data_IF_796834803248
#
_entry.id   IF_796834803248
#
_cell.length_a   1.000
_cell.length_b   1.000
_cell.length_c   1.000
_cell.angle_alpha   90.00
_cell.angle_beta   90.00
_cell.angle_gamma   90.00
#
_symmetry.space_group_name_H-M   'P 1'
#
loop_
_entity.id
_entity.type
_entity.pdbx_description
1 polymer ?
#
# COMPACT_ATOMS: atom_id res chain seq x y z
N UNK A 1 10.11 10.48 30.71
CA UNK A 1 11.82 10.11 30.84
C UNK A 1 12.25 8.73 30.71
N UNK A 2 12.53 8.24 30.25
CA UNK A 2 13.31 6.73 29.37
C UNK A 2 13.21 6.32 28.09
N UNK A 3 13.77 7.37 27.46
CA UNK A 3 14.19 7.03 26.25
C UNK A 3 16.03 7.24 26.09
N UNK A 4 16.52 6.08 25.90
CA UNK A 4 17.59 6.06 26.30
C UNK A 4 19.07 4.98 26.21
N UNK A 5 18.04 3.61 26.58
CA UNK A 5 18.80 2.67 26.96
C UNK A 5 19.03 1.55 25.78
N UNK A 6 17.85 1.47 24.30
CA UNK A 6 17.91 0.53 23.72
C UNK A 6 17.82 1.37 22.08
N UNK A 7 18.55 2.51 22.10
CA UNK A 7 18.88 2.88 20.99
C UNK A 7 20.75 2.77 20.92
N UNK A 8 21.32 2.53 22.02
CA UNK A 8 22.31 2.68 22.12
C UNK A 8 22.88 1.45 21.46
N UNK A 9 22.60 0.85 21.61
CA UNK A 9 23.13 -1.28 21.10
C UNK A 9 23.11 -1.60 19.86
N UNK A 10 22.33 -0.93 19.17
CA UNK A 10 22.26 -0.84 17.41
C UNK A 10 23.30 -0.05 16.88
N UNK A 11 24.67 -0.49 16.65
CA UNK A 11 25.98 -0.32 16.23
C UNK A 11 26.73 -0.95 16.40
N UNK A 12 27.36 -1.55 15.41
CA UNK A 12 28.72 -2.29 15.25
C UNK A 12 29.38 -0.72 15.94
N UNK A 13 30.18 -1.53 16.21
CA UNK A 13 31.97 -0.79 16.29
C UNK A 13 32.22 -0.46 15.11
N UNK A 14 32.62 1.11 14.68
CA UNK A 14 32.59 1.04 13.65
C UNK A 14 33.47 0.44 12.33
N UNK A 15 34.44 -0.42 13.03
CA UNK A 15 35.34 -1.38 12.62
C UNK A 15 34.63 -2.43 12.14
N UNK A 16 33.58 -3.16 12.86
CA UNK A 16 32.62 -3.88 12.16
C UNK A 16 32.02 -4.01 10.88
N UNK A 17 31.38 -3.16 10.94
CA UNK A 17 30.50 -2.53 9.55
C UNK A 17 31.30 -1.58 8.48
N UNK A 18 32.48 -1.64 8.48
CA UNK A 18 33.31 -1.58 7.82
C UNK A 18 34.33 -2.63 7.02
N UNK A 19 34.61 -3.74 7.98
CA UNK A 19 34.80 -5.07 7.60
C UNK A 19 33.89 -5.74 7.05
N UNK A 20 32.74 -5.73 7.56
CA UNK A 20 31.38 -6.48 6.78
C UNK A 20 30.87 -5.60 5.29
N UNK A 21 31.16 -4.45 5.31
CA UNK A 21 31.16 -3.89 3.93
C UNK A 21 32.51 -4.39 2.98
N UNK A 22 33.54 -4.58 3.46
CA UNK A 22 34.70 -4.88 2.54
C UNK A 22 34.64 -6.45 2.17
N UNK A 23 33.84 -6.63 2.97
CA UNK A 23 33.51 -8.49 2.47
C UNK A 23 32.17 -8.88 1.53
N UNK A 24 31.28 -7.82 1.72
CA UNK A 24 30.28 -7.57 0.60
C UNK A 24 30.89 -6.92 -0.88
N UNK A 25 31.51 -6.02 -0.42
CA UNK A 25 31.92 -5.65 -2.08
C UNK A 25 32.95 -6.71 -2.59
N UNK A 26 33.83 -7.32 -1.79
CA UNK A 26 34.90 -8.61 -2.52
C UNK A 26 34.05 -9.71 -3.42
N UNK A 27 32.87 -9.84 -2.71
CA UNK A 27 32.15 -11.12 -2.63
C UNK A 27 30.82 -10.54 -3.96
N UNK A 28 30.28 -9.34 -3.69
CA UNK A 28 29.60 -8.91 -5.10
C UNK A 28 29.90 -7.58 -5.79
N UNK A 29 30.88 -7.62 -5.98
CA UNK A 29 31.20 -6.54 -7.21
C UNK A 29 30.75 -5.63 -7.09
N UNK A 30 30.29 -5.12 -8.33
CA UNK A 30 29.22 -4.29 -8.71
C UNK A 30 27.93 -4.08 -8.58
N UNK A 31 27.93 -5.00 -7.77
CA UNK A 31 26.15 -5.32 -7.22
C UNK A 31 26.02 -4.67 -5.93
N UNK A 32 27.67 -4.47 -4.59
CA UNK A 32 27.48 -3.67 -4.02
C UNK A 32 28.01 -2.25 -4.32
N UNK A 33 27.20 -1.08 -3.81
CA UNK A 33 27.70 -0.07 -3.81
C UNK A 33 27.44 0.88 -2.91
N UNK A 34 28.30 1.90 -2.66
CA UNK A 34 28.20 2.99 -1.46
C UNK A 34 28.02 4.42 -1.87
N UNK A 35 27.74 4.46 -3.60
CA UNK A 35 27.64 6.10 -3.76
C UNK A 35 26.36 6.65 -3.69
N UNK A 36 27.16 7.85 -3.36
CA UNK A 36 25.68 8.72 -2.62
C UNK A 36 24.65 8.87 -3.49
N UNK A 37 24.62 9.02 -4.84
CA UNK A 37 23.04 8.69 -5.87
C UNK A 37 22.40 7.51 -4.97
N UNK A 38 22.63 6.51 -5.47
CA UNK A 38 22.46 5.42 -5.67
C UNK A 38 21.92 5.34 -4.26
N UNK A 39 22.72 5.32 -2.57
CA UNK A 39 21.82 5.36 -1.24
C UNK A 39 20.94 6.57 -1.52
N UNK A 40 20.40 7.80 -2.24
CA UNK A 40 19.87 8.24 -1.88
C UNK A 40 18.48 7.95 -2.70
N UNK A 41 18.49 7.27 -3.68
CA UNK A 41 17.64 6.85 -4.80
C UNK A 41 17.20 5.97 -3.58
N UNK A 42 17.86 5.10 -2.94
CA UNK A 42 17.25 3.75 -1.98
C UNK A 42 16.28 4.27 -0.75
N UNK A 43 16.41 5.88 -0.75
CA UNK A 43 15.44 6.52 0.23
C UNK A 43 14.36 7.48 -0.19
N UNK A 44 14.29 7.55 -1.36
CA UNK A 44 13.55 8.40 -1.81
C UNK A 44 12.00 7.75 -2.61
N UNK A 45 11.17 7.91 -1.73
CA UNK A 45 10.15 7.54 -1.83
C UNK A 45 8.97 8.92 -2.07
N UNK A 46 7.55 9.22 -2.56
CA UNK A 46 6.79 10.16 -2.44
C UNK A 46 6.16 10.07 -1.13
N UNK A 47 7.14 10.61 0.00
CA UNK A 47 6.72 10.96 1.58
C UNK A 47 7.43 11.74 1.57
N UNK A 48 6.36 12.63 2.96
CA UNK A 48 6.43 13.90 3.53
C UNK A 48 7.78 13.78 4.82
N UNK A 49 7.96 12.77 4.61
CA UNK A 49 9.18 12.54 5.71
C UNK A 49 10.35 13.13 5.40
N UNK A 50 11.41 13.22 6.32
CA UNK A 50 12.51 13.27 5.91
C UNK A 50 13.59 12.25 5.30
N UNK A 51 14.26 12.38 4.36
CA UNK A 51 14.75 11.13 4.04
C UNK A 51 16.29 10.69 4.55
N UNK A 52 16.25 9.10 4.80
CA UNK A 52 17.18 9.35 5.44
C UNK A 52 18.33 7.65 4.67
N UNK A 53 19.01 7.74 3.89
CA UNK A 53 19.96 7.02 2.90
C UNK A 53 20.45 6.02 3.84
N UNK A 54 20.59 4.49 3.12
CA UNK A 54 21.56 3.65 3.91
C UNK A 54 22.82 3.79 3.34
N UNK A 55 23.46 3.37 4.55
CA UNK A 55 25.07 3.70 4.22
C UNK A 55 25.39 2.71 2.71
N UNK A 56 25.04 1.59 2.88
CA UNK A 56 25.16 0.85 1.45
C UNK A 56 23.93 0.08 0.88
N UNK A 57 23.76 -0.27 -0.33
CA UNK A 57 23.18 -0.84 -1.31
C UNK A 57 23.76 -1.95 -1.73
N UNK A 58 23.00 -3.45 -1.95
CA UNK A 58 23.52 -4.46 -2.53
C UNK A 58 21.93 -4.84 -3.26
N UNK A 59 22.44 -5.09 -4.98
CA UNK A 59 21.05 -6.39 -5.15
C UNK A 59 21.53 -7.55 -5.28
N UNK A 60 20.71 -8.58 -4.43
CA UNK A 60 20.76 -9.73 -4.49
C UNK A 60 20.05 -10.70 -5.48
N UNK A 61 20.44 -11.33 -5.62
CA UNK A 61 20.19 -12.63 -6.87
C UNK A 61 19.00 -13.65 -6.53
N UNK A 62 19.05 -14.13 -5.59
CA UNK A 62 18.69 -15.41 -5.04
C UNK A 62 18.25 -14.94 -3.88
N UNK A 63 17.24 -16.33 -3.18
CA UNK A 63 17.02 -16.63 -1.81
C UNK A 63 18.62 -17.07 -0.82
N UNK A 64 19.11 -17.56 -1.35
CA UNK A 64 20.64 -17.97 -0.80
C UNK A 64 21.35 -16.85 -0.72
N UNK A 65 21.44 -15.35 -1.69
CA UNK A 65 22.51 -15.03 -1.46
C UNK A 65 21.89 -13.80 -0.15
N UNK A 66 20.14 -13.40 -0.15
CA UNK A 66 19.45 -12.67 0.80
C UNK A 66 19.85 -12.99 2.22
N UNK A 67 19.77 -14.79 2.20
CA UNK A 67 19.88 -15.67 3.59
C UNK A 67 21.78 -14.73 4.40
N UNK A 68 22.58 -15.38 2.78
CA UNK A 68 24.04 -15.60 3.54
C UNK A 68 24.36 -13.67 4.40
N UNK A 69 23.38 -12.33 3.03
CA UNK A 69 24.05 -11.41 3.73
C UNK A 69 23.11 -11.09 4.63
N UNK A 70 22.19 -11.43 5.06
CA UNK A 70 21.28 -11.19 6.58
C UNK A 70 22.15 -11.50 7.40
N UNK A 71 22.61 -12.80 7.61
CA UNK A 71 23.22 -13.59 8.20
C UNK A 71 24.95 -13.00 8.81
N UNK A 72 25.66 -12.25 7.62
CA UNK A 72 26.79 -11.42 7.90
C UNK A 72 26.37 -10.26 8.38
N UNK A 73 25.09 -9.95 7.95
CA UNK A 73 24.41 -8.79 8.44
C UNK A 73 23.80 -8.63 9.94
N UNK A 74 23.93 -9.70 10.64
CA UNK A 74 23.27 -9.79 11.65
C UNK A 74 24.33 -10.06 12.95
N UNK A 75 25.95 -10.85 12.46
CA UNK A 75 26.82 -11.55 12.97
C UNK A 75 27.39 -9.62 13.19
N UNK A 76 27.89 -8.66 12.19
CA UNK A 76 28.35 -7.79 12.28
C UNK A 76 27.12 -6.44 13.50
N UNK A 77 26.28 -6.69 13.73
CA UNK A 77 24.87 -5.90 14.26
C UNK A 77 24.68 -4.82 12.86
N UNK A 78 24.71 -4.98 11.47
CA UNK A 78 24.11 -3.91 10.84
C UNK A 78 23.15 -4.15 10.47
N UNK A 79 22.00 -2.89 10.53
CA UNK A 79 20.64 -3.01 9.90
C UNK A 79 20.45 -3.28 8.56
N UNK A 80 19.45 -4.29 7.80
CA UNK A 80 19.13 -4.47 6.81
C UNK A 80 17.95 -4.18 6.18
N UNK A 81 17.98 -3.14 5.43
CA UNK A 81 16.58 -2.62 5.05
C UNK A 81 15.89 -3.06 3.76
N UNK A 82 14.98 -3.77 3.39
CA UNK A 82 14.57 -4.63 2.17
C UNK A 82 14.20 -3.36 1.22
N UNK A 83 14.21 -3.61 0.12
CA UNK A 83 13.60 -2.68 -0.62
C UNK A 83 13.55 -3.33 -1.95
N UNK A 84 12.12 -3.33 -2.52
CA UNK A 84 11.81 -3.53 -3.74
C UNK A 84 11.65 -2.49 -4.74
N UNK A 85 10.27 -1.70 -5.20
CA UNK A 85 10.35 -0.70 -6.34
C UNK A 85 10.50 0.69 -5.68
N UNK A 86 10.55 0.79 -4.28
CA UNK A 86 10.24 1.94 -3.40
C UNK A 86 9.83 3.19 -3.58
N UNK A 87 8.36 2.45 -3.97
CA UNK A 87 7.02 2.83 -4.15
C UNK A 87 6.13 3.34 -3.03
N UNK A 88 6.78 2.53 -1.73
CA UNK A 88 5.99 3.23 -0.42
C UNK A 88 6.07 4.51 0.16
N UNK A 89 4.75 5.19 0.77
CA UNK A 89 4.64 6.31 0.84
C UNK A 89 4.99 7.03 2.59
N UNK A 90 5.52 5.81 3.92
CA UNK A 90 5.43 6.01 4.46
C UNK A 90 6.52 5.92 5.75
N UNK A 91 7.51 5.73 4.41
CA UNK A 91 9.19 6.15 5.04
C UNK A 91 9.43 4.83 5.26
N UNK A 92 9.45 3.67 4.81
CA UNK A 92 9.30 2.34 4.78
C UNK A 92 10.91 1.84 4.19
N UNK A 93 11.19 2.19 3.44
CA UNK A 93 13.10 2.25 3.02
C UNK A 93 13.84 3.65 3.46
N UNK A 94 13.64 4.42 4.82
CA UNK A 94 14.34 4.96 4.98
C UNK A 94 15.47 4.18 6.04
N UNK A 95 16.35 4.52 6.06
CA UNK A 95 17.25 3.77 7.30
C UNK A 95 17.35 4.56 8.42
N UNK A 96 17.04 5.35 9.45
CA UNK A 96 17.03 6.08 10.40
C UNK A 96 18.73 5.60 11.41
N UNK A 97 18.47 4.47 11.71
CA UNK A 97 20.15 4.01 11.86
C UNK A 97 21.07 3.45 10.80
N UNK A 98 20.93 3.98 9.66
CA UNK A 98 22.24 3.61 8.63
C UNK A 98 21.69 2.29 8.53
N UNK A 99 22.58 1.80 7.86
CA UNK A 99 22.85 0.00 7.47
C UNK A 99 22.90 -0.34 6.23
N UNK A 100 22.36 -1.42 5.16
CA UNK A 100 22.30 -1.62 4.27
C UNK A 100 20.93 -1.96 3.51
N UNK A 101 20.81 -1.14 2.77
CA UNK A 101 19.65 -1.45 1.56
C UNK A 101 19.84 -2.98 0.70
N UNK A 102 19.04 -3.77 1.10
CA UNK A 102 19.34 -5.20 0.18
C UNK A 102 18.11 -4.81 -0.63
N UNK A 103 18.47 -4.76 -1.98
CA UNK A 103 17.58 -4.38 -3.10
C UNK A 103 17.14 -6.02 -3.80
N UNK A 104 16.17 -6.61 -3.91
CA UNK A 104 15.32 -7.47 -4.38
C UNK A 104 15.67 -7.44 -5.86
N UNK A 105 14.80 -6.54 -6.14
CA UNK A 105 14.75 -5.89 -7.70
C UNK A 105 15.11 -7.06 -8.88
N UNK A 106 16.55 -8.03 -8.75
CA UNK A 106 17.10 -8.98 -9.59
C UNK A 106 16.62 -10.30 -8.76
N UNK A 107 15.62 -10.63 -7.75
CA UNK A 107 14.93 -11.87 -7.68
C UNK A 107 13.32 -11.41 -8.54
N UNK A 108 13.43 -12.04 -9.67
CA UNK A 108 12.33 -11.05 -10.46
C UNK A 108 11.78 -12.49 -11.64
N UNK A 109 12.04 -13.82 -11.59
CA UNK A 109 11.30 -15.01 -12.21
C UNK A 109 9.84 -15.08 -11.57
N UNK A 110 8.72 -15.34 -12.81
CA UNK A 110 7.63 -16.12 -12.84
C UNK A 110 8.09 -17.13 -12.79
N UNK A 111 8.18 -17.98 -11.62
CA UNK A 111 8.54 -19.74 -11.17
C UNK A 111 7.90 -20.52 -12.00
N UNK A 112 6.49 -20.41 -12.11
CA UNK A 112 5.60 -21.48 -12.24
C UNK A 112 4.01 -20.44 -12.43
N UNK A 113 3.44 -21.19 -13.10
CA UNK A 113 1.92 -20.55 -13.03
C UNK A 113 1.02 -22.10 -13.33
N UNK A 114 0.11 -22.37 -12.46
CA UNK A 114 -0.62 -23.50 -12.18
C UNK A 114 -2.06 -23.08 -12.55
N UNK A 115 -2.51 -22.80 -14.21
CA UNK A 115 -3.57 -22.47 -14.93
C UNK A 115 -4.54 -23.23 -13.93
N UNK A 116 -4.90 -24.39 -13.89
CA UNK A 116 -5.94 -25.37 -13.35
C UNK A 116 -6.14 -25.11 -11.93
N UNK A 117 -5.26 -24.36 -11.24
CA UNK A 117 -5.75 -24.37 -9.77
C UNK A 117 -5.46 -23.01 -9.72
N UNK A 118 -5.45 -22.16 -10.67
CA UNK A 118 -5.73 -20.87 -10.41
C UNK A 118 -4.72 -19.92 -9.56
N UNK A 119 -3.25 -20.45 -9.65
CA UNK A 119 -2.44 -19.77 -8.87
C UNK A 119 -1.12 -20.10 -9.05
N UNK A 120 -0.32 -19.10 -8.84
CA UNK A 120 1.45 -18.90 -9.71
C UNK A 120 2.17 -18.93 -8.40
N UNK A 121 3.65 -18.97 -8.60
CA UNK A 121 4.81 -18.76 -7.82
C UNK A 121 5.68 -17.90 -8.89
N UNK A 122 5.94 -16.94 -7.53
CA UNK A 122 6.83 -15.95 -8.28
C UNK A 122 7.64 -15.17 -7.07
N UNK A 123 8.61 -14.59 -7.48
CA UNK A 123 9.84 -14.41 -7.05
C UNK A 123 9.84 -12.53 -6.39
N UNK A 124 10.09 -11.81 -5.36
CA UNK A 124 9.64 -10.41 -4.74
C UNK A 124 9.77 -9.86 -5.37
N UNK A 125 10.70 -9.69 -6.88
CA UNK A 125 11.02 -8.56 -7.41
C UNK A 125 10.33 -8.57 -8.79
N UNK A 126 9.17 -9.32 -9.19
CA UNK A 126 8.41 -9.49 -10.36
C UNK A 126 7.13 -8.12 -9.76
N UNK A 127 7.25 -7.49 -10.62
CA UNK A 127 6.07 -6.33 -10.93
C UNK A 127 4.66 -6.92 -11.23
N UNK A 128 3.53 -6.06 -10.30
CA UNK A 128 2.22 -6.60 -10.69
C UNK A 128 2.18 -6.34 -12.48
N UNK A 129 2.47 -5.61 -12.92
CA UNK A 129 2.23 -5.19 -14.44
C UNK A 129 3.21 -6.23 -15.50
N UNK A 130 4.13 -6.46 -15.07
CA UNK A 130 4.96 -7.83 -15.71
C UNK A 130 4.11 -9.54 -15.40
N UNK A 131 3.63 -9.61 -13.74
CA UNK A 131 2.64 -10.68 -13.84
C UNK A 131 1.63 -10.32 -14.99
N UNK A 132 0.62 -9.94 -15.07
CA UNK A 132 -0.23 -9.51 -15.33
C UNK A 132 -0.01 -9.08 -16.68
N UNK A 133 0.98 -9.01 -17.42
CA UNK A 133 1.28 -8.81 -18.70
C UNK A 133 1.91 -10.60 -19.26
N UNK A 134 2.19 -10.99 -18.42
CA UNK A 134 2.56 -12.81 -18.40
C UNK A 134 1.36 -13.65 -18.52
N UNK A 135 0.24 -13.23 -17.72
CA UNK A 135 -1.05 -14.03 -17.70
C UNK A 135 -2.17 -13.68 -18.64
N UNK A 136 -2.27 -12.16 -19.26
CA UNK A 136 -3.27 -12.56 -20.20
C UNK A 136 -3.46 -13.42 -21.37
N UNK A 137 -2.69 -13.60 -21.97
CA UNK A 137 -2.11 -15.12 -22.82
C UNK A 137 -3.36 -16.06 -22.47
N UNK A 138 -3.29 -16.47 -21.30
CA UNK A 138 -3.45 -17.73 -20.58
C UNK A 138 -4.81 -17.84 -19.45
N UNK A 139 -6.02 -16.05 -20.29
CA UNK A 139 -6.92 -15.49 -19.91
C UNK A 139 -7.20 -15.45 -18.08
N UNK A 140 -6.01 -15.26 -17.68
CA UNK A 140 -6.13 -15.52 -15.94
C UNK A 140 -5.65 -13.52 -15.91
N UNK A 141 -5.75 -13.34 -14.41
CA UNK A 141 -5.23 -12.07 -13.99
C UNK A 141 -4.66 -11.97 -12.21
N UNK A 142 -4.02 -11.26 -12.03
CA UNK A 142 -3.93 -11.00 -10.20
C UNK A 142 -4.30 -9.38 -10.26
N UNK A 143 -5.31 -10.02 -8.98
CA UNK A 143 -6.28 -8.92 -9.27
C UNK A 143 -5.39 -7.40 -8.35
N UNK A 144 -5.39 -7.27 -7.42
CA UNK A 144 -4.42 -6.49 -6.42
C UNK A 144 -3.97 -5.17 -7.03
N UNK A 145 -4.04 -4.12 -7.32
CA UNK A 145 -3.74 -3.37 -7.97
C UNK A 145 -3.30 -1.59 -7.69
N UNK A 146 -2.57 -1.40 -6.59
CA UNK A 146 -2.19 -0.26 -5.93
C UNK A 146 -1.75 0.50 -6.89
N UNK A 147 -1.75 1.95 -7.20
CA UNK A 147 -1.77 3.08 -8.12
C UNK A 147 -0.25 3.36 -8.16
N UNK A 148 0.75 2.52 -8.03
CA UNK A 148 2.62 2.42 -8.33
C UNK A 148 2.63 0.90 -8.99
N UNK A 149 3.11 0.88 -9.87
CA UNK A 149 3.70 -0.50 -10.20
C UNK A 149 4.70 -1.22 -9.49
N UNK A 150 4.37 -1.53 -8.30
CA UNK A 150 4.75 -2.18 -7.13
C UNK A 150 5.65 -3.83 -7.48
N UNK A 151 6.63 -3.55 -6.62
CA UNK A 151 6.87 -5.28 -6.66
C UNK A 151 6.14 -5.85 -6.06
N UNK A 152 5.74 -7.25 -6.28
CA UNK A 152 5.08 -7.86 -5.56
C UNK A 152 5.40 -8.51 -4.24
N UNK A 153 6.72 -8.66 -3.68
CA UNK A 153 7.36 -8.62 -3.12
C UNK A 153 7.34 -7.31 -1.54
N UNK A 154 7.24 -6.31 -2.05
CA UNK A 154 6.81 -4.85 -1.47
C UNK A 154 5.58 -5.08 -1.32
N UNK A 155 4.41 -4.91 -2.04
CA UNK A 155 3.07 -5.27 -1.79
C UNK A 155 2.89 -6.25 -0.81
N UNK A 156 2.76 -7.35 -0.86
CA UNK A 156 3.46 -8.48 0.45
C UNK A 156 3.32 -7.87 1.63
N UNK A 157 4.90 -7.53 1.53
CA UNK A 157 5.79 -6.53 2.63
C UNK A 157 4.68 -5.50 3.19
N UNK A 158 4.10 -4.73 2.80
CA UNK A 158 3.17 -3.80 3.07
C UNK A 158 1.40 -3.96 3.10
N UNK A 159 1.42 -4.95 2.73
CA UNK A 159 0.14 -5.37 2.83
C UNK A 159 -0.95 -4.67 1.68
N UNK A 160 -0.25 -4.28 0.91
CA UNK A 160 -0.86 -3.53 -0.89
C UNK A 160 -2.49 -4.18 -0.51
N UNK A 161 -3.61 -2.61 -1.12
CA UNK A 161 -5.03 -2.75 -1.33
C UNK A 161 -4.71 -2.52 -2.85
N UNK A 162 -5.91 -1.79 -3.37
CA UNK A 162 -5.64 -1.20 -4.50
C UNK A 162 -7.45 -0.88 -5.20
N UNK A 163 -8.10 -0.56 -6.07
CA UNK A 163 -8.79 -0.29 -6.58
C UNK A 163 -10.26 -1.82 -6.48
N UNK A 164 -9.36 -3.05 -6.62
CA UNK A 164 -10.51 -3.89 -6.99
C UNK A 164 -10.37 -4.98 -5.20
N UNK A 165 -9.93 -4.47 -4.39
CA UNK A 165 -10.10 -4.69 -3.45
C UNK A 165 -11.43 -5.35 -2.53
N UNK A 166 -12.65 -4.54 -2.84
CA UNK A 166 -13.50 -4.81 -2.75
C UNK A 166 -14.05 -5.87 -3.31
N UNK A 167 -13.58 -6.58 -4.21
CA UNK A 167 -14.33 -7.40 -4.84
C UNK A 167 -13.43 -8.81 -4.95
N UNK A 168 -11.61 -8.32 -4.86
CA UNK A 168 -10.98 -9.58 -4.48
C UNK A 168 -10.28 -10.00 -3.74
N UNK A 169 -10.15 -8.95 -2.88
CA UNK A 169 -9.43 -8.71 -1.58
C UNK A 169 -7.93 -8.16 -1.73
N UNK A 170 -7.06 -7.82 -0.81
CA UNK A 170 -6.13 -7.06 -0.44
C UNK A 170 -4.84 -8.83 -0.95
N UNK A 171 -3.51 -7.63 -0.66
CA UNK A 171 -2.90 -8.85 -0.68
C UNK A 171 -2.64 -10.15 0.79
N UNK A 172 -3.64 -9.58 1.51
CA UNK A 172 -3.88 -10.58 2.55
C UNK A 172 -4.73 -11.45 2.08
N UNK A 173 -5.30 -11.58 1.37
CA UNK A 173 -6.31 -12.37 0.81
C UNK A 173 -6.26 -13.65 -0.13
N UNK A 174 -5.14 -12.97 -0.62
CA UNK A 174 -4.76 -13.30 -2.24
C UNK A 174 -3.53 -14.36 -2.21
N UNK A 175 -2.34 -13.49 -1.09
CA UNK A 175 -1.05 -14.97 -0.77
C UNK A 175 -1.67 -15.79 -0.15
N UNK A 176 -1.24 -17.22 -1.11
CA UNK A 176 -1.73 -18.45 -0.33
C UNK A 176 -0.18 -18.77 0.79
N UNK A 177 0.68 -18.82 0.03
CA UNK A 177 2.05 -18.69 0.78
C UNK A 177 3.10 -17.96 0.31
N UNK A 178 4.51 -18.35 1.06
CA UNK A 178 5.36 -17.16 1.29
C UNK A 178 6.76 -17.71 1.34
N UNK A 179 7.71 -17.64 1.32
CA UNK A 179 9.12 -17.90 1.13
C UNK A 179 9.85 -16.63 1.92
N UNK A 180 10.24 -16.83 3.22
CA UNK A 180 11.31 -15.31 3.85
C UNK A 180 12.82 -15.90 4.25
N UNK A 181 13.58 -14.86 4.47
CA UNK A 181 15.00 -15.30 5.64
C UNK A 181 14.25 -14.29 6.69
N UNK A 182 14.61 -15.03 7.41
CA UNK A 182 14.66 -14.76 9.23
C UNK A 182 15.84 -13.93 9.59
N UNK A 183 16.15 -13.40 10.56
CA UNK A 183 17.43 -12.16 10.83
C UNK A 183 18.49 -13.23 11.54
N UNK A 184 18.12 -14.38 11.67
CA UNK A 184 19.33 -15.49 11.76
C UNK A 184 20.13 -16.14 10.29
N UNK A 185 19.28 -15.46 9.42
CA UNK A 185 19.72 -16.31 8.22
C UNK A 185 18.82 -17.39 7.46
N UNK A 186 17.86 -18.34 8.16
CA UNK A 186 17.32 -19.00 8.50
C UNK A 186 16.20 -18.95 7.20
N UNK A 187 16.19 -19.94 6.06
CA UNK A 187 14.77 -19.91 5.50
C UNK A 187 13.46 -20.86 5.54
N UNK A 188 12.85 -20.00 5.51
CA UNK A 188 11.41 -20.66 6.25
C UNK A 188 10.21 -20.37 5.11
N UNK A 189 9.69 -21.30 4.95
CA UNK A 189 8.41 -21.37 4.21
C UNK A 189 6.83 -21.54 5.09
N UNK A 190 6.19 -20.61 5.01
CA UNK A 190 4.83 -20.48 5.04
C UNK A 190 3.53 -21.08 4.09
N UNK A 191 2.55 -21.47 4.41
CA UNK A 191 1.19 -21.62 3.78
C UNK A 191 1.98 -22.94 2.79
N UNK A 192 0.87 -22.22 1.42
CA UNK A 192 1.22 -23.26 0.34
C UNK A 192 -0.14 -23.05 -0.28
N UNK A 193 0.22 -24.25 -1.85
CA UNK A 193 -0.90 -24.19 -2.53
C UNK A 193 -2.31 -24.42 -2.25
N UNK A 194 -2.15 -24.99 -1.16
CA UNK A 194 -3.87 -25.37 -0.51
C UNK A 194 -4.75 -24.34 -0.34
N UNK A 195 -5.89 -24.10 -1.10
CA UNK A 195 -7.00 -22.88 -0.17
C UNK A 195 -7.25 -23.14 0.96
N UNK A 196 -7.41 -24.04 2.19
CA UNK A 196 -7.65 -23.49 3.35
C UNK A 196 -6.51 -25.22 3.84
N UNK A 197 -6.34 -24.78 4.66
CA UNK A 197 -5.27 -25.06 5.85
C UNK A 197 -5.76 -24.89 7.59
N UNK A 198 -5.73 -25.72 8.34
CA UNK A 198 -6.08 -25.96 9.71
C UNK A 198 -4.70 -26.43 10.46
N UNK A 199 -3.45 -26.15 9.88
CA UNK A 199 -2.23 -26.62 10.65
C UNK A 199 -1.35 -25.59 11.40
N UNK A 200 -1.46 -25.72 12.15
CA UNK A 200 -0.51 -24.44 13.53
C UNK A 200 -1.28 -22.89 13.59
N UNK A 201 -0.14 -22.54 13.53
CA UNK A 201 -0.70 -20.95 13.48
C UNK A 201 -0.05 -20.32 11.78
N UNK A 202 -0.85 -19.16 11.38
CA UNK A 202 -0.60 -18.59 10.16
C UNK A 202 0.33 -17.58 9.84
N UNK A 203 1.16 -18.16 9.78
CA UNK A 203 2.42 -17.35 9.77
C UNK A 203 2.57 -16.50 8.56
N UNK A 204 2.21 -16.86 7.32
CA UNK A 204 1.78 -16.57 5.76
C UNK A 204 1.10 -14.65 6.33
N UNK A 205 0.49 -15.01 7.02
CA UNK A 205 -0.40 -13.53 7.14
C UNK A 205 0.12 -12.80 8.72
N UNK A 206 1.17 -13.38 9.14
CA UNK A 206 1.93 -12.73 9.71
C UNK A 206 3.07 -11.42 9.39
N UNK A 207 3.64 -12.40 8.01
CA UNK A 207 4.39 -11.74 7.74
C UNK A 207 4.42 -10.81 6.51
N UNK A 208 3.09 -11.19 6.35
CA UNK A 208 2.17 -10.54 5.00
C UNK A 208 2.23 -8.90 6.15
N UNK A 209 2.49 -7.61 5.81
CA UNK A 209 2.42 -6.33 6.59
C UNK A 209 3.55 -6.49 7.40
N UNK A 210 4.17 -6.89 7.61
CA UNK A 210 5.72 -7.06 8.47
C UNK A 210 6.25 -6.18 7.67
N UNK A 211 6.49 -5.60 6.66
CA UNK A 211 7.10 -4.46 6.03
C UNK A 211 8.67 -4.68 6.42
N UNK A 212 9.32 -6.09 6.21
CA UNK A 212 10.34 -6.05 6.41
C UNK A 212 11.04 -6.26 7.68
N UNK A 213 10.48 -5.90 8.98
CA UNK A 213 11.12 -6.04 10.05
C UNK A 213 10.69 -7.37 11.06
N UNK A 214 10.19 -8.73 9.65
CA UNK A 214 9.77 -10.23 10.50
C UNK A 214 10.78 -10.78 9.65
N UNK A 215 11.35 -10.29 8.57
CA UNK A 215 11.78 -11.14 7.74
C UNK A 215 11.38 -10.95 6.06
N UNK A 216 12.55 -11.06 5.48
CA UNK A 216 12.81 -10.95 4.11
C UNK A 216 12.03 -11.64 3.32
N UNK A 217 11.18 -10.86 2.22
CA UNK A 217 10.29 -12.39 1.35
C UNK A 217 11.12 -12.56 0.24
N UNK A 218 11.05 -13.58 -0.31
CA UNK A 218 11.72 -14.25 -1.32
C UNK A 218 11.18 -15.18 -2.08
N UNK A 219 9.99 -15.38 -1.79
CA UNK A 219 9.17 -16.06 -3.08
C UNK A 219 7.45 -15.52 -2.66
N UNK A 220 6.36 -15.92 -3.27
CA UNK A 220 5.22 -15.87 -3.09
C UNK A 220 4.25 -16.87 -3.83
N UNK A 221 3.42 -17.31 -3.06
CA UNK A 221 2.43 -17.99 -4.29
C UNK A 221 0.83 -17.11 -3.62
N UNK A 222 0.68 -17.44 -5.03
CA UNK A 222 -0.54 -15.82 -5.13
C UNK A 222 -1.74 -16.70 -6.16
N UNK A 223 -2.87 -16.39 -5.44
CA UNK A 223 -4.08 -16.77 -6.08
C UNK A 223 -4.49 -15.94 -7.41
N UNK A 224 -4.71 -16.89 -8.30
CA UNK A 224 -5.11 -16.07 -9.41
C UNK A 224 -6.41 -15.99 -9.82
N UNK A 225 -6.92 -15.30 -10.90
CA UNK A 225 -8.84 -15.20 -11.43
C UNK A 225 -8.85 -15.33 -12.83
N UNK A 226 -9.77 -15.47 -13.07
CA UNK A 226 -9.68 -15.68 -14.72
C UNK A 226 -10.34 -14.32 -15.22
N UNK A 227 -9.84 -13.84 -16.33
CA UNK A 227 -10.69 -12.61 -17.14
C UNK A 227 -11.82 -12.65 -17.12
N UNK A 228 -13.15 -11.72 -16.21
CA UNK A 228 -13.98 -11.99 -16.84
C UNK A 228 -14.93 -11.53 -17.66
N UNK A 229 -15.54 -12.47 -18.75
CA UNK A 229 -16.61 -12.44 -20.05
C UNK A 229 -16.66 -10.83 -20.62
N UNK A 230 -17.30 -9.98 -19.50
CA UNK A 230 -17.83 -8.55 -19.33
C UNK A 230 -17.54 -7.80 -18.18
N UNK A 231 -16.76 -6.78 -18.68
CA UNK A 231 -16.75 -5.68 -17.44
C UNK A 231 -16.85 -4.60 -18.15
N UNK A 232 -17.99 -4.19 -17.43
CA UNK A 232 -18.67 -2.55 -17.58
C UNK A 232 -18.18 -1.88 -16.72
N UNK A 233 -17.69 -0.69 -16.87
CA UNK A 233 -17.44 0.51 -16.23
C UNK A 233 -18.34 1.86 -16.35
N UNK A 234 -18.40 2.48 -15.10
CA UNK A 234 -18.91 4.14 -15.28
C UNK A 234 -18.61 5.06 -14.36
N UNK A 235 -19.65 6.32 -14.59
CA UNK A 235 -19.28 7.36 -13.37
C UNK A 235 -20.69 7.70 -12.91
N UNK A 236 -21.04 7.89 -11.62
CA UNK A 236 -22.19 8.79 -11.24
C UNK A 236 -22.20 9.32 -10.60
N UNK A 237 -22.62 10.57 -10.75
CA UNK A 237 -22.45 12.12 -10.17
C UNK A 237 -23.36 12.25 -9.29
N UNK A 238 -23.29 13.04 -7.87
CA UNK A 238 -24.27 13.37 -6.98
C UNK A 238 -24.39 14.27 -6.69
N UNK A 239 -25.26 15.05 -5.91
CA UNK A 239 -25.57 16.42 -5.54
C UNK A 239 -24.53 16.36 -3.92
N UNK A 240 -24.59 15.83 -3.12
CA UNK A 240 -23.73 15.69 -1.87
C UNK A 240 -22.85 14.47 -1.93
N UNK A 241 -21.53 14.60 -1.22
CA UNK A 241 -20.44 13.80 -0.97
C UNK A 241 -21.18 12.25 -0.04
N UNK A 242 -22.41 12.79 0.48
CA UNK A 242 -22.79 11.84 1.65
C UNK A 242 -23.81 10.67 1.33
N UNK A 243 -24.28 11.18 -0.31
CA UNK A 243 -25.39 10.86 -1.09
C UNK A 243 -24.30 9.51 -1.79
N UNK A 244 -23.09 9.85 -2.28
CA UNK A 244 -21.96 9.29 -3.11
C UNK A 244 -21.50 7.75 -1.91
N UNK A 245 -21.71 8.47 -0.89
CA UNK A 245 -21.09 7.20 0.34
C UNK A 245 -22.60 6.20 0.71
N UNK A 246 -23.27 6.54 0.86
CA UNK A 246 -24.51 6.26 1.18
C UNK A 246 -24.88 5.17 0.00
N UNK A 247 -24.67 5.50 -0.79
CA UNK A 247 -24.92 4.29 -1.83
C UNK A 247 -23.94 3.44 -2.11
N UNK A 248 -22.87 4.20 -1.96
CA UNK A 248 -21.54 2.34 -1.37
C UNK A 248 -22.21 1.71 -0.43
N UNK A 249 -22.93 2.22 0.69
CA UNK A 249 -22.97 1.56 2.17
C UNK A 249 -24.05 0.49 1.23
N UNK A 250 -25.10 1.19 0.71
CA UNK A 250 -26.26 0.59 0.58
C UNK A 250 -26.16 -0.60 -0.91
N UNK A 251 -25.07 -0.23 -1.99
CA UNK A 251 -24.71 -1.04 -2.50
C UNK A 251 -24.26 -1.98 -2.00
N UNK A 252 -23.01 -2.40 -1.32
CA UNK A 252 -22.71 -3.72 -0.25
C UNK A 252 -23.65 -3.97 0.41
N UNK A 253 -24.21 -3.63 1.52
CA UNK A 253 -25.21 -3.94 2.08
C UNK A 253 -26.27 -5.07 1.08
N UNK A 254 -26.80 -5.00 0.00
CA UNK A 254 -27.69 -5.45 -0.96
C UNK A 254 -26.81 -6.39 -1.61
N UNK A 255 -25.57 -6.66 -1.01
CA UNK A 255 -24.54 -7.40 -2.40
C UNK A 255 -23.91 -7.63 -3.30
N UNK A 256 -24.58 -6.37 -3.42
CA UNK A 256 -23.72 -6.41 -5.26
C UNK A 256 -22.25 -6.49 -5.13
N UNK A 257 -21.89 -7.14 -6.31
CA UNK A 257 -20.45 -8.07 -6.34
C UNK A 257 -19.77 -6.94 -7.50
N UNK A 258 -19.42 -5.91 -6.89
CA UNK A 258 -19.27 -4.59 -7.33
C UNK A 258 -17.31 -5.15 -7.98
N UNK A 259 -16.93 -4.92 -8.59
CA UNK A 259 -15.85 -4.94 -9.01
C UNK A 259 -14.43 -3.73 -8.22
N UNK A 260 -15.46 -2.43 -8.52
CA UNK A 260 -14.21 -1.71 -8.26
C UNK A 260 -15.72 -0.09 -7.89
N UNK A 261 -15.54 0.58 -7.00
CA UNK A 261 -15.90 1.58 -6.38
C UNK A 261 -15.23 2.84 -5.58
N UNK A 262 -14.98 3.23 -6.57
CA UNK A 262 -13.60 4.80 -6.07
C UNK A 262 -14.75 6.06 -6.06
N UNK A 263 -14.54 6.54 -4.72
CA UNK A 263 -15.23 8.17 -4.95
C UNK A 263 -14.11 8.98 -5.04
N UNK A 264 -14.00 10.50 -5.72
CA UNK A 264 -13.99 11.61 -6.20
C UNK A 264 -14.50 12.39 -5.56
N UNK A 265 -14.23 13.86 -4.65
CA UNK A 265 -15.33 14.74 -4.32
C UNK A 265 -14.78 15.74 -5.45
N UNK A 266 -15.64 16.93 -5.06
CA UNK A 266 -16.22 17.91 -6.53
C UNK A 266 -14.57 18.83 -6.53
N UNK A 267 -13.79 18.76 -5.39
CA UNK A 267 -12.21 19.15 -6.07
C UNK A 267 -11.54 18.68 -6.28
N UNK A 268 -11.66 17.01 -6.08
CA UNK A 268 -10.89 16.10 -6.99
C UNK A 268 -11.51 15.69 -8.58
N UNK A 269 -12.79 15.82 -8.75
CA UNK A 269 -13.42 16.21 -9.99
C UNK A 269 -12.67 17.49 -10.84
N UNK A 270 -12.59 18.98 -10.23
CA UNK A 270 -12.17 19.75 -10.45
C UNK A 270 -10.61 19.70 -11.17
N UNK A 271 -9.97 18.71 -10.42
CA UNK A 271 -8.37 18.54 -10.42
C UNK A 271 -8.54 17.74 -11.96
N UNK A 272 -8.84 16.25 -12.22
CA UNK A 272 -8.83 15.28 -12.93
C UNK A 272 -9.50 16.45 -14.17
N UNK A 273 -10.34 17.24 -14.01
CA UNK A 273 -11.06 17.77 -15.69
C UNK A 273 -9.53 18.76 -16.39
N UNK A 274 -8.95 19.53 -15.42
CA UNK A 274 -7.92 20.27 -15.53
C UNK A 274 -7.16 19.21 -16.38
N UNK A 275 -6.43 18.37 -15.37
CA UNK A 275 -5.26 17.68 -15.69
C UNK A 275 -5.07 16.09 -17.27
N UNK A 276 -6.64 16.06 -17.25
CA UNK A 276 -7.07 14.66 -18.10
C UNK A 276 -7.71 15.70 -19.12
N UNK A 277 -8.32 16.92 -19.20
CA UNK A 277 -8.97 17.79 -20.56
C UNK A 277 -10.17 16.82 -20.62
N UNK A 278 -10.74 17.20 -19.33
CA UNK A 278 -12.54 16.11 -18.98
C UNK A 278 -12.85 17.42 -18.98
N UNK A 279 -14.45 17.07 -18.87
CA UNK A 279 -15.64 17.87 -18.77
C UNK A 279 -16.43 16.95 -18.16
N UNK A 280 -16.23 16.64 -16.64
CA UNK A 280 -16.99 16.33 -15.85
C UNK A 280 -17.92 17.32 -15.02
N UNK A 281 -19.15 16.97 -14.55
CA UNK A 281 -19.75 18.20 -13.74
C UNK A 281 -19.05 18.01 -12.19
N UNK A 282 -18.57 19.07 -11.87
CA UNK A 282 -17.66 19.57 -10.63
C UNK A 282 -18.74 18.92 -9.65
N UNK A 283 -18.81 18.16 -9.17
CA UNK A 283 -19.47 16.71 -8.09
C UNK A 283 -18.66 16.06 -7.35
N UNK A 284 -19.73 15.43 -6.28
CA UNK A 284 -18.94 14.64 -5.66
C UNK A 284 -19.29 13.50 -6.91
N UNK A 285 -18.23 12.22 -7.13
CA UNK A 285 -18.86 11.37 -8.09
C UNK A 285 -17.73 9.94 -8.02
N UNK A 286 -19.01 9.21 -8.10
CA UNK A 286 -18.41 7.43 -8.07
C UNK A 286 -17.76 7.02 -9.73
N UNK A 287 -16.91 6.33 -9.56
CA UNK A 287 -16.29 5.59 -10.77
C UNK A 287 -16.77 4.54 -10.04
N UNK A 288 -17.14 3.39 -11.05
CA UNK A 288 -17.85 2.01 -10.84
C UNK A 288 -17.49 0.96 -11.42
N UNK A 289 -17.53 -0.44 -11.51
CA UNK A 289 -16.97 -1.25 -12.40
C UNK A 289 -17.67 -2.65 -12.25
N UNK A 290 -17.84 -2.82 -12.82
CA UNK A 290 -19.13 -4.20 -12.80
C UNK A 290 -18.22 -5.90 -13.40
N UNK A 291 -18.39 -6.34 -13.09
CA UNK A 291 -17.75 -7.89 -14.07
C UNK A 291 -18.68 -8.99 -13.75
N UNK A 292 -18.48 -9.78 -14.86
CA UNK A 292 -19.77 -10.79 -14.79
C UNK A 292 -19.64 -11.30 -16.26
N UNK A 293 -20.69 -12.39 -16.63
CA UNK A 293 -21.47 -12.24 -17.75
C UNK A 293 -22.02 -11.35 -18.51
N UNK A 294 -22.53 -11.36 -19.65
CA UNK A 294 -22.88 -9.82 -19.92
C UNK A 294 -24.31 -9.52 -19.55
N UNK A 295 -25.33 -10.46 -19.50
CA UNK A 295 -26.40 -10.57 -18.46
C UNK A 295 -26.12 -10.23 -17.32
N UNK A 296 -25.51 -10.76 -16.05
CA UNK A 296 -25.11 -10.39 -14.98
C UNK A 296 -24.87 -8.96 -14.48
N UNK A 297 -23.77 -8.40 -16.01
CA UNK A 297 -23.15 -7.48 -15.43
C UNK A 297 -23.61 -6.04 -15.52
N UNK A 298 -25.40 -6.33 -16.57
CA UNK A 298 -26.12 -4.98 -16.88
C UNK A 298 -27.24 -5.09 -15.66
N UNK A 299 -27.70 -6.30 -15.65
CA UNK A 299 -28.34 -6.70 -14.09
C UNK A 299 -27.40 -6.04 -12.39
N UNK A 300 -26.58 -6.20 -12.70
CA UNK A 300 -25.51 -5.56 -12.18
C UNK A 300 -25.70 -3.99 -11.87
N UNK A 301 -25.29 -2.93 -13.09
CA UNK A 301 -25.63 -1.97 -13.53
C UNK A 301 -27.29 -0.80 -13.32
N UNK A 302 -27.98 -1.74 -13.81
CA UNK A 302 -29.17 -1.37 -13.29
C UNK A 302 -29.85 -1.32 -12.05
N UNK A 303 -29.62 -2.03 -11.19
CA UNK A 303 -29.56 -2.42 -9.92
C UNK A 303 -28.88 -1.35 -8.96
N UNK A 304 -27.54 -1.14 -9.53
CA UNK A 304 -26.52 0.15 -8.88
C UNK A 304 -27.16 1.42 -9.46
N UNK A 305 -28.07 1.85 -10.23
CA UNK A 305 -28.41 2.76 -11.00
C UNK A 305 -29.75 3.35 -9.91
N UNK A 306 -30.56 2.16 -9.67
CA UNK A 306 -31.51 2.65 -8.70
C UNK A 306 -31.28 2.72 -7.51
N UNK A 307 -30.09 2.03 -6.82
CA UNK A 307 -29.54 2.60 -5.56
C UNK A 307 -28.98 3.72 -5.43
N UNK A 308 -28.58 4.42 -6.72
CA UNK A 308 -27.71 5.95 -6.97
C UNK A 308 -29.14 6.83 -6.68
N UNK A 309 -29.33 6.37 -7.59
CA UNK A 309 -30.88 7.64 -7.70
C UNK A 309 -32.08 8.16 -6.50
N UNK A 310 -31.62 6.98 -5.44
CA UNK A 310 -32.67 6.62 -4.08
C UNK A 310 -31.80 7.98 -3.27
N UNK A 311 -30.54 7.65 -3.75
CA UNK A 311 -29.01 8.34 -2.32
C UNK A 311 -29.13 9.73 -2.94
N UNK A 312 -29.81 9.91 -3.90
CA UNK A 312 -29.71 11.60 -4.78
C UNK A 312 -28.60 11.34 -5.97
N UNK A 313 -28.16 10.59 -6.37
CA UNK A 313 -27.21 10.35 -7.80
C UNK A 313 -27.72 10.92 -8.62
N UNK A 314 -26.76 10.94 -9.74
CA UNK A 314 -27.99 11.37 -11.40
C UNK A 314 -27.23 10.51 -12.02
N UNK A 315 -27.98 10.71 -13.50
CA UNK A 315 -27.25 9.79 -14.29
C UNK A 315 -25.88 8.69 -14.52
N UNK A 316 -26.12 7.49 -14.62
CA UNK A 316 -25.29 6.53 -14.39
C UNK A 316 -24.62 6.52 -16.26
N UNK A 317 -23.48 7.48 -16.30
CA UNK A 317 -22.99 7.44 -17.18
C UNK A 317 -21.98 5.90 -17.60
N UNK A 318 -22.04 5.18 -18.41
CA UNK A 318 -21.51 3.84 -18.82
C UNK A 318 -20.69 3.67 -19.23
N UNK A 319 -19.40 2.39 -20.02
CA UNK A 319 -18.80 2.36 -21.01
C UNK A 319 -18.61 0.92 -20.82
N UNK A 320 -18.86 0.76 -22.43
CA UNK A 320 -18.45 -0.88 -22.50
C UNK A 320 -17.50 -1.25 -22.75
N UNK A 321 -17.04 -0.35 -24.28
CA UNK A 321 -15.86 -0.08 -24.91
C UNK A 321 -14.58 0.05 -23.82
N UNK A 322 -13.57 -0.99 -24.03
CA UNK A 322 -12.10 -0.73 -23.39
C UNK A 322 -11.87 0.07 -23.71
N UNK A 323 -11.70 1.36 -24.55
CA UNK A 323 -11.27 2.23 -24.47
C UNK A 323 -11.65 3.38 -24.07
N UNK A 324 -13.09 3.42 -24.08
CA UNK A 324 -13.86 4.18 -23.52
C UNK A 324 -13.65 4.26 -21.78
N UNK A 325 -13.47 3.22 -21.53
CA UNK A 325 -13.35 2.47 -19.86
C UNK A 325 -11.66 2.97 -19.15
N UNK A 326 -10.70 2.78 -20.10
CA UNK A 326 -9.40 2.88 -20.33
C UNK A 326 -9.36 4.53 -20.10
N UNK A 327 -10.22 5.62 -20.49
CA UNK A 327 -9.99 6.78 -19.95
C UNK A 327 -10.92 6.93 -18.78
N UNK A 328 -11.82 6.30 -18.35
CA UNK A 328 -12.39 6.72 -17.25
C UNK A 328 -11.74 6.31 -15.98
N UNK A 329 -10.86 5.49 -15.82
CA UNK A 329 -9.94 4.47 -14.99
C UNK A 329 -8.64 5.48 -15.10
N UNK A 330 -8.25 5.97 -16.21
CA UNK A 330 -7.03 6.77 -16.44
C UNK A 330 -7.15 7.66 -15.32
N UNK A 331 -8.31 8.60 -15.51
CA UNK A 331 -8.53 10.09 -14.95
C UNK A 331 -8.28 9.91 -13.29
N UNK A 332 -9.00 8.54 -13.11
CA UNK A 332 -9.30 8.40 -11.39
C UNK A 332 -7.15 7.38 -11.00
N UNK A 333 -7.03 7.26 -11.61
CA UNK A 333 -5.51 6.74 -11.16
C UNK A 333 -4.87 7.54 -11.19
N UNK A 334 -4.77 8.80 -12.52
CA UNK A 334 -4.27 9.99 -12.47
C UNK A 334 -4.47 11.06 -10.83
N UNK A 335 -5.54 10.82 -10.14
CA UNK A 335 -5.91 11.14 -9.19
C UNK A 335 -4.86 12.40 -8.37
N UNK A 336 -3.77 11.76 -7.90
CA UNK A 336 -2.50 11.99 -7.33
C UNK A 336 -1.96 13.26 -7.96
N UNK A 337 -1.83 12.77 -9.39
CA UNK A 337 -1.01 14.30 -9.80
C UNK A 337 -1.57 15.36 -10.92
N UNK A 338 -3.22 14.96 -10.82
CA UNK A 338 -4.55 15.88 -10.97
C UNK A 338 -4.06 16.98 -9.39
N UNK A 339 -4.56 16.26 -8.41
CA UNK A 339 -4.01 17.14 -7.27
C UNK A 339 -2.97 18.03 -7.09
N UNK A 340 -2.04 17.29 -7.19
CA UNK A 340 -0.45 18.22 -6.94
C UNK A 340 -0.63 19.04 -8.51
N UNK A 341 -1.00 18.86 -9.54
CA UNK A 341 -1.52 20.20 -10.84
C UNK A 341 -2.36 21.16 -9.92
N UNK A 342 -2.84 21.28 -9.26
CA UNK A 342 -4.08 22.54 -8.43
C UNK A 342 -3.09 23.68 -8.21
N UNK A 343 -2.12 23.43 -7.94
CA UNK A 343 -1.35 24.39 -6.94
C UNK A 343 0.00 24.01 -7.19
N UNK A 344 0.54 24.82 -8.34
CA UNK A 344 2.40 24.19 -8.57
C UNK A 344 2.96 24.77 -7.69
N UNK A 345 3.96 23.70 -7.46
CA UNK A 345 4.86 24.22 -6.55
C UNK A 345 4.89 23.93 -4.94
N UNK A 346 3.62 23.17 -5.21
CA UNK A 346 3.22 22.50 -3.39
C UNK A 346 3.65 21.23 -3.94
N UNK A 347 3.72 20.49 -2.56
CA UNK A 347 4.06 19.31 -2.00
C UNK A 347 2.52 18.46 -1.82
N UNK A 348 2.30 17.32 -2.17
CA UNK A 348 1.29 16.48 -1.97
C UNK A 348 1.11 15.93 -0.50
N UNK A 349 0.46 15.50 0.27
CA UNK A 349 0.57 14.44 1.46
C UNK A 349 -0.74 13.96 0.85
N UNK A 350 -0.20 12.28 0.85
CA UNK A 350 -1.67 10.83 0.57
C UNK A 350 -1.65 10.93 2.14
N UNK A 351 -3.06 10.75 2.41
CA UNK A 351 -3.22 10.27 4.18
C UNK A 351 -3.72 8.85 3.58
N UNK A 352 -4.37 8.43 4.62
CA UNK A 352 -4.81 6.88 4.70
C UNK A 352 -5.45 6.59 6.01
N UNK A 353 -6.78 6.46 5.75
CA UNK A 353 -7.68 6.19 7.12
C UNK A 353 -8.70 4.93 6.13
N UNK A 354 -8.87 3.88 6.81
CA UNK A 354 -10.07 2.92 7.01
C UNK A 354 -10.97 2.87 7.79
N UNK A 355 -12.53 2.61 7.61
CA UNK A 355 -13.38 2.84 8.63
C UNK A 355 -14.31 1.95 8.38
N UNK A 356 -15.34 1.33 9.14
CA UNK A 356 -16.19 0.11 8.79
C UNK A 356 -17.10 0.97 7.94
N UNK A 357 -17.91 -0.30 7.11
CA UNK A 357 -18.73 0.81 6.03
C UNK A 357 -20.09 1.26 6.51
N UNK A 358 -20.22 1.47 7.53
CA UNK A 358 -21.47 2.01 8.00
C UNK A 358 -21.60 3.05 8.45
N UNK A 359 -19.95 3.58 8.42
CA UNK A 359 -19.44 4.81 9.22
C UNK A 359 -18.87 5.46 8.49
N UNK A 360 -19.02 5.17 7.18
CA UNK A 360 -18.42 5.75 5.94
C UNK A 360 -18.64 7.02 5.46
N UNK A 361 -19.88 7.25 5.28
CA UNK A 361 -20.16 8.39 4.88
C UNK A 361 -20.38 9.99 6.25
N UNK A 362 -20.71 9.38 7.18
CA UNK A 362 -20.22 10.07 9.10
C UNK A 362 -19.03 10.64 8.49
N UNK A 363 -18.01 9.44 8.80
CA UNK A 363 -16.88 10.20 8.65
C UNK A 363 -15.99 11.35 7.72
N UNK A 364 -16.49 10.30 6.16
CA UNK A 364 -15.67 11.52 5.12
C UNK A 364 -16.58 12.73 5.28
N UNK A 365 -17.98 12.91 5.16
CA UNK A 365 -18.48 14.38 5.67
C UNK A 365 -17.96 15.16 6.52
N UNK A 366 -18.12 14.66 7.68
CA UNK A 366 -16.88 14.92 8.92
C UNK A 366 -15.53 15.51 8.61
N UNK A 367 -15.00 14.85 7.94
CA UNK A 367 -13.55 15.17 7.50
C UNK A 367 -13.46 16.94 6.21
N UNK A 368 -14.91 16.46 5.15
CA UNK A 368 -14.99 17.51 4.61
C UNK A 368 -15.25 18.80 4.92
N UNK A 369 -16.13 18.48 6.44
CA UNK A 369 -16.50 19.76 7.05
C UNK A 369 -15.30 20.32 7.90
N UNK A 370 -13.98 19.50 8.55
CA UNK A 370 -12.83 19.81 8.88
C UNK A 370 -12.02 20.99 7.78
N UNK A 371 -11.70 20.14 6.68
CA UNK A 371 -11.33 20.66 5.49
C UNK A 371 -11.49 22.18 5.36
N UNK A 372 -12.71 22.39 5.12
CA UNK A 372 -13.78 23.61 4.85
C UNK A 372 -13.32 24.65 6.08
N UNK A 373 -13.35 24.08 7.35
CA UNK A 373 -13.29 24.89 8.56
C UNK A 373 -12.04 25.75 8.55
N UNK A 374 -10.87 24.66 8.54
CA UNK A 374 -9.66 24.95 8.84
C UNK A 374 -8.93 25.62 6.89
N UNK A 375 -10.15 25.90 5.48
CA UNK A 375 -9.82 26.48 4.47
C UNK A 375 -8.17 25.76 4.21
N UNK A 376 -7.96 24.80 4.22
CA UNK A 376 -7.35 23.51 3.38
C UNK A 376 -7.69 23.38 2.21
N UNK A 377 -6.68 23.49 1.17
CA UNK A 377 -6.68 23.07 -0.15
C UNK A 377 -6.66 21.23 0.14
N UNK A 378 -7.76 20.65 -0.22
CA UNK A 378 -7.09 18.63 0.18
C UNK A 378 -8.50 18.09 -0.36
N UNK A 379 -8.41 17.71 -1.69
CA UNK A 379 -9.39 17.24 -2.68
C UNK A 379 -9.10 15.85 -1.43
N UNK A 380 -10.35 15.26 -1.60
CA UNK A 380 -11.14 13.76 -0.83
C UNK A 380 -10.96 12.29 -2.43
N UNK A 381 -10.16 11.65 -2.15
CA UNK A 381 -10.30 10.18 -2.88
C UNK A 381 -10.04 8.90 -2.34
N UNK A 382 -10.95 7.94 -2.51
CA UNK A 382 -11.15 6.80 -1.63
C UNK A 382 -11.32 5.56 -2.62
N UNK A 383 -11.08 4.42 -2.11
CA UNK A 383 -11.58 2.61 -2.30
C UNK A 383 -12.74 2.58 -1.49
N UNK A 384 -13.71 3.47 -1.67
CA UNK A 384 -15.22 3.62 -0.48
C UNK A 384 -15.84 2.07 -0.73
N UNK A 385 -15.39 1.49 -1.41
CA UNK A 385 -16.07 -0.10 -1.22
C UNK A 385 -15.06 -0.76 -0.13
N UNK A 386 -14.25 -0.40 0.38
CA UNK A 386 -13.80 -1.27 1.62
C UNK A 386 -13.85 -0.06 3.23
N UNK A 387 -14.28 0.76 2.31
CA UNK A 387 -14.53 2.28 3.81
C UNK A 387 -12.80 2.71 3.80
N UNK A 388 -11.89 2.79 2.69
CA UNK A 388 -10.65 3.23 2.90
C UNK A 388 -11.04 4.68 1.71
N UNK A 389 -10.19 5.37 2.62
CA UNK A 389 -10.37 7.15 1.64
C UNK A 389 -8.89 7.76 2.17
N UNK A 390 -8.85 8.77 1.07
CA UNK A 390 -7.43 9.50 1.82
C UNK A 390 -7.89 10.93 1.15
N UNK A 391 -7.13 11.98 2.18
CA UNK A 391 -7.64 13.25 1.86
C UNK A 391 -6.09 13.49 0.91
N UNK A 392 -5.79 14.57 0.25
CA UNK A 392 -4.42 15.16 0.01
C UNK A 392 -4.20 16.24 -0.46
N UNK A 393 -4.16 17.08 0.81
CA UNK A 393 -3.34 18.67 1.49
C UNK A 393 -2.29 18.78 0.68
N UNK A 394 -2.49 19.80 0.11
CA UNK A 394 -1.86 20.24 -0.63
C UNK A 394 -1.21 21.34 0.14
N UNK A 395 0.41 21.48 0.41
CA UNK A 395 1.39 21.69 0.98
C UNK A 395 2.58 22.57 0.62
N UNK A 396 2.82 23.97 0.79
CA UNK A 396 3.63 24.97 0.35
C UNK A 396 4.71 24.34 1.48
N UNK A 397 6.05 23.68 0.56
CA UNK A 397 6.80 23.55 1.46
C UNK A 397 7.67 24.48 2.56
N UNK A 398 7.72 25.45 2.11
CA UNK A 398 8.37 26.63 2.30
C UNK A 398 7.60 27.18 3.56
N UNK A 399 6.24 26.91 3.49
CA UNK A 399 5.13 27.53 4.70
C UNK A 399 5.55 26.29 5.94
N UNK A 400 5.76 27.05 6.86
CA UNK A 400 6.07 26.26 8.57
C UNK A 400 4.61 26.56 8.61
N UNK A 401 3.62 27.02 8.40
CA UNK A 401 2.02 27.32 9.28
C UNK A 401 1.26 26.20 7.99
N UNK A 402 1.66 26.10 7.08
CA UNK A 402 0.96 25.33 6.35
C UNK A 402 1.28 23.69 6.70
N UNK A 403 2.45 23.20 7.11
CA UNK A 403 2.67 21.96 7.40
C UNK A 403 1.91 21.97 9.08
N UNK A 404 2.45 22.88 9.90
CA UNK A 404 1.55 22.56 11.15
C UNK A 404 0.30 22.37 11.05
N UNK A 405 -0.59 23.28 10.17
CA UNK A 405 -1.69 23.25 9.96
C UNK A 405 -2.31 21.37 9.47
N UNK A 406 -1.62 20.86 8.44
CA UNK A 406 -1.63 19.73 8.01
C UNK A 406 -1.51 18.93 9.06
N UNK A 407 -0.02 18.85 9.76
CA UNK A 407 0.16 17.80 10.75
C UNK A 407 -1.29 17.69 11.86
N UNK A 408 -1.71 18.89 12.57
CA UNK A 408 -3.29 19.07 12.96
C UNK A 408 -4.13 18.56 12.30
N UNK A 409 -3.78 18.63 10.92
CA UNK A 409 -5.57 18.02 10.45
C UNK A 409 -5.25 16.81 10.81
N UNK A 410 -4.00 15.93 9.95
CA UNK A 410 -3.91 14.38 10.17
C UNK A 410 -4.18 13.49 11.75
N UNK A 411 -3.74 14.53 12.46
CA UNK A 411 -3.90 13.55 13.93
C UNK A 411 -5.61 13.81 14.24
N UNK A 412 -6.50 14.55 13.84
CA UNK A 412 -8.03 14.91 13.58
C UNK A 412 -8.32 13.77 12.70
N UNK A 413 -7.65 13.47 11.75
CA UNK A 413 -8.17 12.52 10.50
C UNK A 413 -8.44 11.23 10.98
N UNK A 414 -7.32 10.98 11.98
CA UNK A 414 -7.00 9.71 12.64
C UNK A 414 -7.54 9.39 13.90
N UNK A 415 -7.65 10.30 14.56
CA UNK A 415 -8.65 10.25 15.72
C UNK A 415 -10.14 10.20 15.31
N UNK A 416 -10.45 10.37 14.22
CA UNK A 416 -12.03 10.81 13.91
C UNK A 416 -12.09 9.43 13.17
N UNK A 417 -11.25 8.55 12.14
CA UNK A 417 -11.13 7.38 11.75
C UNK A 417 -11.33 6.30 12.98
N UNK A 418 -10.25 6.44 14.25
CA UNK A 418 -10.12 5.30 15.02
C UNK A 418 -11.75 5.40 16.34
N UNK A 419 -12.26 6.65 16.01
CA UNK A 419 -13.93 7.32 17.28
C UNK A 419 -14.88 6.33 16.35
N UNK A 420 -14.43 6.05 15.06
CA UNK A 420 -15.55 5.79 14.28
C UNK A 420 -14.84 3.62 14.35
N UNK A 421 -14.35 3.14 15.12
CA UNK A 421 -13.93 2.01 15.05
C UNK A 421 -12.99 1.87 13.79
N UNK A 422 -12.25 2.26 13.21
CA UNK A 422 -11.53 2.32 11.84
C UNK A 422 -10.34 2.23 12.04
N UNK A 423 -9.48 2.31 10.93
CA UNK A 423 -7.83 2.17 11.41
C UNK A 423 -7.12 3.81 11.08
N UNK A 424 -5.88 3.53 11.42
CA UNK A 424 -5.03 4.84 10.95
C UNK A 424 -4.65 4.85 9.74
N UNK A 425 -4.37 3.50 9.00
CA UNK A 425 -3.89 3.00 7.63
C UNK A 425 -4.55 2.00 7.08
N UNK A 426 -5.28 2.02 6.15
CA UNK A 426 -6.34 1.06 4.94
C UNK A 426 -5.36 0.17 4.31
N UNK A 427 -4.34 1.00 3.74
CA UNK A 427 -3.05 0.44 2.73
C UNK A 427 -1.67 0.56 3.03
N UNK A 428 -1.60 2.32 2.71
CA UNK A 428 -0.30 2.38 2.80
C UNK A 428 0.78 1.74 3.74
N UNK A 429 0.34 0.97 4.95
CA UNK A 429 1.45 0.73 5.82
C UNK A 429 1.31 1.45 7.07
N UNK A 430 2.33 1.56 8.26
CA UNK A 430 2.62 1.88 9.01
C UNK A 430 3.74 2.91 8.56
N UNK A 431 5.02 2.00 8.54
CA UNK A 431 6.42 2.97 8.14
C UNK A 431 6.64 3.49 9.33
N UNK A 432 7.47 4.39 9.44
CA UNK A 432 7.81 5.75 10.39
C UNK A 432 6.60 6.66 10.62
N UNK A 433 6.01 7.01 9.88
CA UNK A 433 5.10 8.10 9.37
C UNK A 433 3.86 7.83 10.14
N UNK A 434 3.44 6.70 10.49
CA UNK A 434 2.17 6.46 11.90
C UNK A 434 2.36 5.47 12.78
N UNK A 435 3.81 5.61 13.21
CA UNK A 435 4.08 5.09 14.33
C UNK A 435 3.60 5.34 15.81
N UNK A 436 3.02 6.76 15.39
CA UNK A 436 2.90 7.30 16.90
C UNK A 436 1.20 6.69 17.40
N UNK A 437 0.34 6.39 16.24
CA UNK A 437 -0.89 5.91 16.34
C UNK A 437 -1.11 4.37 16.78
N UNK A 438 -0.53 3.99 16.66
CA UNK A 438 -0.51 2.36 17.08
C UNK A 438 -0.68 2.06 18.30
N UNK A 439 -0.02 2.77 19.42
CA UNK A 439 -0.35 3.09 20.72
C UNK A 439 -1.81 2.75 20.85
N UNK A 440 -2.60 3.93 20.37
CA UNK A 440 -3.64 4.45 20.59
C UNK A 440 -4.88 3.22 20.03
N UNK A 441 -4.40 2.97 18.67
CA UNK A 441 -5.66 1.62 17.79
C UNK A 441 -5.16 0.36 18.94
N UNK A 442 -3.98 0.35 18.99
CA UNK A 442 -3.66 -0.80 19.31
C UNK A 442 -3.59 -1.76 20.70
N UNK A 443 -3.66 -0.41 21.65
CA UNK A 443 -3.38 -0.14 23.23
C UNK A 443 -2.10 -1.67 23.87
N UNK A 444 -2.22 -2.61 24.23
CA UNK A 444 -1.77 -3.76 24.92
C UNK A 444 -1.29 -4.15 23.54
N UNK A 445 -2.15 -4.51 22.57
CA UNK A 445 -1.72 -5.59 21.28
C UNK A 445 0.49 -5.08 20.66
N UNK A 446 0.61 -3.57 21.07
CA UNK A 446 1.77 -3.26 20.81
C UNK A 446 2.70 -4.24 21.91
N UNK A 447 2.47 -5.12 22.77
CA UNK A 447 3.52 -5.48 23.47
C UNK A 447 3.34 -6.58 22.99
N UNK A 448 2.15 -7.46 22.27
CA UNK A 448 2.47 -8.70 21.66
C UNK A 448 3.56 -8.64 20.46
N UNK A 449 3.49 -7.49 19.28
CA UNK A 449 3.80 -7.34 18.69
C UNK A 449 5.40 -6.79 18.85
N UNK A 450 5.84 -6.51 19.79
CA UNK A 450 7.04 -6.11 20.38
C UNK A 450 7.86 -7.79 20.95
N UNK A 451 6.76 -8.16 21.47
CA UNK A 451 7.02 -10.03 21.60
C UNK A 451 7.84 -10.95 20.81
N UNK A 452 6.84 -10.79 19.71
CA UNK A 452 6.85 -11.51 17.80
C UNK A 452 8.04 -10.61 17.68
N UNK A 453 8.66 -9.92 17.56
CA UNK A 453 9.64 -8.95 17.00
C UNK A 453 11.09 -9.37 17.74
N UNK A 454 10.98 -9.29 18.73
CA UNK A 454 12.33 -9.89 19.70
C UNK A 454 12.44 -11.45 19.37
N UNK A 455 11.32 -12.23 19.63
CA UNK A 455 11.55 -13.47 19.12
C UNK A 455 12.49 -13.77 18.04
N UNK A 456 11.72 -13.02 16.74
CA UNK A 456 12.18 -13.38 15.36
C UNK A 456 13.41 -12.91 14.90
N UNK A 457 13.44 -11.44 15.70
CA UNK A 457 14.67 -10.69 15.47
C UNK A 457 15.33 -9.66 16.72
N UNK A 458 16.13 -10.88 17.46
CA UNK A 458 16.27 -10.53 19.09
C UNK A 458 17.46 -9.23 18.85
N UNK A 459 18.15 -8.94 17.48
CA UNK A 459 19.19 -8.13 17.40
C UNK A 459 18.45 -6.84 16.26
N UNK A 460 17.66 -6.81 16.34
CA UNK A 460 16.84 -5.60 16.30
C UNK A 460 17.09 -5.14 14.63
N UNK A 461 17.72 -6.34 13.55
CA UNK A 461 18.86 -5.67 12.43
C UNK A 461 17.53 -5.67 11.36
N UNK A 462 16.88 -6.17 11.01
CA UNK A 462 15.78 -6.25 10.32
C UNK A 462 14.50 -4.85 10.21
N UNK A 463 14.95 -4.14 9.33
CA UNK A 463 14.31 -2.40 8.94
C UNK A 463 13.86 -1.88 10.41
N UNK A 464 14.64 -1.82 11.01
CA UNK A 464 14.76 -1.40 12.51
C UNK A 464 13.75 0.42 12.26
N UNK A 465 13.08 0.36 13.37
CA UNK A 465 12.88 2.34 13.26
C UNK A 465 11.12 2.28 12.52
N UNK A 466 10.86 0.92 12.43
CA UNK A 466 9.60 1.16 11.38
C UNK A 466 8.65 0.21 12.16
N UNK A 467 7.04 0.32 12.03
CA UNK A 467 5.95 0.39 13.10
C UNK A 467 5.73 0.50 14.70
N UNK A 468 6.58 0.44 14.83
CA UNK A 468 6.94 0.57 16.54
C UNK A 468 8.41 0.60 16.92
N UNK A 469 8.64 1.06 18.24
CA UNK A 469 9.70 1.47 18.60
C UNK A 469 10.33 0.68 19.89
N UNK A 470 10.96 -0.46 19.97
CA UNK A 470 10.97 -1.61 20.75
C UNK A 470 11.99 -0.49 22.40
N UNK A 471 11.37 -0.41 23.08
CA UNK A 471 11.98 -0.63 24.33
C UNK A 471 12.86 -1.46 24.90
#
# INVERSE_FOLDING_TARGET
>A
MTMGLAEAELGSGADGKAALFATLAARFGERFSRSQALREQHANTLTWLKLEPPDAVLFAKTAQEVSDVVRLCAEARVPVIPFGTGTSLEGHVNAPFGGLSLDLSRINRIVTVHEGDLDCVVEPGVTRKALNDHLRDMGLFFPVDPGADASLGGMAATRASGTNAVRYGTMRDVVLGLEAVLADGSIVRTGGRARKSSAGYDLTRLLIGSEGTLGVITSLTLKLYGIPETILAGICPFGSIEGACNTTIAALQMGLPLARIELADEVQIRACNAYSHLALPEVPTLFVEFHGTPLGAREQVEAFAEIARAEGGGELQWAERQEDRSKLWQARHDAYWAARALKPGTEVLSTDVCVPISSLAACVVETRQDIDRIGLLAPIVGHVGDGNFHVLPLIDPASPEEKRKVAEFLDRLIERALRYEGTCTGEHGVGQGKMAYLATEHGLGIGVMAAIKKALDPLNILNPGKIFTLA
#
